data_IF_127301939787
#
_entry.id   IF_127301939787
#
_cell.length_a   1.000
_cell.length_b   1.000
_cell.length_c   1.000
_cell.angle_alpha   90.00
_cell.angle_beta   90.00
_cell.angle_gamma   90.00
#
_symmetry.space_group_name_H-M   'P 1'
#
loop_
_entity.id
_entity.type
_entity.pdbx_description
1 polymer ?
#
# COMPACT_ATOMS: atom_id res chain seq x y z
N UNK A 1 9.36 0.39 -32.69
CA UNK A 1 8.68 0.61 -31.54
C UNK A 1 7.66 -0.88 -32.02
N UNK A 2 7.76 -2.11 -31.35
CA UNK A 2 7.34 -3.25 -31.74
C UNK A 2 5.87 -2.85 -31.17
N UNK A 3 4.69 -3.03 -31.42
CA UNK A 3 3.40 -3.06 -31.18
C UNK A 3 3.18 -4.08 -30.21
N UNK A 4 2.86 -3.54 -28.89
CA UNK A 4 2.61 -4.60 -27.99
C UNK A 4 1.31 -5.07 -28.09
N UNK A 5 1.21 -6.22 -28.25
CA UNK A 5 -0.15 -7.29 -28.45
C UNK A 5 -0.91 -7.11 -27.31
N UNK A 6 -2.32 -6.79 -28.29
CA UNK A 6 -3.12 -6.89 -26.78
C UNK A 6 -3.45 -8.71 -26.29
N UNK A 7 -3.29 -8.88 -25.07
CA UNK A 7 -3.67 -10.09 -24.54
C UNK A 7 -5.13 -10.29 -24.54
N UNK A 8 -5.99 -9.02 -24.88
CA UNK A 8 -7.69 -9.27 -24.58
C UNK A 8 -8.05 -8.52 -25.89
N UNK A 9 -9.16 -9.44 -26.19
CA UNK A 9 -10.08 -8.87 -27.12
C UNK A 9 -10.84 -7.36 -26.05
N UNK A 10 -10.88 -6.16 -26.72
CA UNK A 10 -11.20 -5.24 -25.97
C UNK A 10 -12.94 -4.94 -26.24
N UNK A 11 -13.74 -5.29 -26.87
CA UNK A 11 -15.10 -5.84 -26.59
C UNK A 11 -15.53 -6.91 -25.67
N UNK A 12 -16.32 -6.65 -24.88
CA UNK A 12 -17.08 -7.57 -23.92
C UNK A 12 -17.74 -8.57 -24.42
N UNK A 13 -17.79 -9.79 -24.75
CA UNK A 13 -19.15 -10.55 -25.23
C UNK A 13 -19.93 -11.16 -24.18
N UNK A 14 -21.26 -11.25 -24.60
CA UNK A 14 -22.02 -11.46 -23.76
C UNK A 14 -21.95 -13.24 -23.86
N UNK A 15 -21.87 -14.02 -22.80
CA UNK A 15 -21.63 -15.33 -22.92
C UNK A 15 -22.56 -16.28 -21.70
N UNK A 16 -23.43 -17.00 -22.27
CA UNK A 16 -24.16 -17.74 -20.98
C UNK A 16 -23.60 -18.42 -20.31
N UNK A 17 -23.53 -18.33 -18.73
CA UNK A 17 -22.33 -19.20 -17.65
C UNK A 17 -22.42 -20.65 -17.84
N UNK A 18 -23.43 -21.33 -18.26
CA UNK A 18 -23.60 -22.89 -18.75
C UNK A 18 -22.63 -23.10 -19.47
N UNK A 19 -21.92 -22.60 -20.48
CA UNK A 19 -21.34 -22.79 -21.45
C UNK A 19 -19.64 -22.10 -21.04
N UNK A 20 -19.87 -21.38 -19.44
CA UNK A 20 -18.39 -20.98 -18.93
C UNK A 20 -17.70 -22.13 -18.40
N UNK A 21 -17.31 -23.28 -18.86
CA UNK A 21 -16.36 -23.89 -17.69
C UNK A 21 -15.15 -23.29 -16.56
N UNK A 22 -15.33 -23.58 -15.61
CA UNK A 22 -14.21 -23.38 -14.48
C UNK A 22 -12.64 -24.27 -15.36
N UNK A 23 -11.80 -23.89 -15.46
CA UNK A 23 -10.11 -23.81 -15.22
C UNK A 23 -10.02 -24.67 -13.74
N UNK A 24 -10.31 -24.17 -12.51
CA UNK A 24 -10.02 -24.72 -11.35
C UNK A 24 -11.58 -24.89 -11.06
N UNK A 25 -11.70 -26.32 -9.83
CA UNK A 25 -12.06 -26.02 -8.36
C UNK A 25 -12.64 -25.16 -7.72
N UNK A 26 -13.64 -24.53 -7.09
CA UNK A 26 -13.85 -23.99 -6.25
C UNK A 26 -13.30 -24.65 -5.12
N UNK A 27 -12.82 -24.24 -4.32
CA UNK A 27 -12.12 -24.71 -2.83
C UNK A 27 -13.29 -24.55 -1.82
N UNK A 28 -13.34 -25.64 -1.03
CA UNK A 28 -14.86 -25.68 0.38
C UNK A 28 -14.98 -24.94 0.87
N UNK A 29 -15.82 -23.89 1.31
CA UNK A 29 -15.86 -22.92 2.24
C UNK A 29 -15.80 -21.63 1.62
N UNK A 30 -15.37 -21.11 0.62
CA UNK A 30 -15.35 -19.98 -0.13
C UNK A 30 -16.48 -18.93 0.10
N UNK A 31 -17.69 -19.62 -0.11
CA UNK A 31 -18.95 -19.02 0.14
C UNK A 31 -19.51 -18.73 1.29
N UNK A 32 -18.60 -18.66 2.21
CA UNK A 32 -18.87 -18.23 4.05
C UNK A 32 -17.75 -17.20 3.46
N UNK A 33 -17.04 -16.77 2.85
CA UNK A 33 -16.01 -15.61 3.08
C UNK A 33 -16.81 -14.14 3.20
N UNK A 34 -16.07 -13.91 3.92
CA UNK A 34 -16.63 -12.05 4.00
C UNK A 34 -16.09 -11.78 2.42
N UNK A 35 -15.14 -12.03 1.67
CA UNK A 35 -14.75 -11.86 0.37
C UNK A 35 -15.57 -12.07 -0.89
N UNK A 36 -16.67 -13.24 -0.62
CA UNK A 36 -17.37 -14.03 -1.16
C UNK A 36 -18.93 -13.12 -1.02
N UNK A 37 -18.92 -12.59 0.36
CA UNK A 37 -20.17 -12.14 0.64
C UNK A 37 -20.28 -10.45 0.16
N UNK A 38 -18.96 -9.91 0.21
CA UNK A 38 -19.01 -8.66 -0.88
C UNK A 38 -19.02 -8.84 -1.96
N UNK A 39 -18.43 -9.53 -2.60
CA UNK A 39 -18.61 -9.68 -4.32
C UNK A 39 -19.81 -9.82 -4.60
N UNK A 40 -21.03 -11.02 -3.61
CA UNK A 40 -22.31 -11.09 -4.36
C UNK A 40 -22.94 -9.34 -4.09
N UNK A 41 -22.91 -8.62 -2.75
CA UNK A 41 -23.48 -7.66 -2.32
C UNK A 41 -22.96 -6.81 -3.16
N UNK A 42 -21.91 -6.52 -4.42
CA UNK A 42 -21.59 -5.53 -4.73
C UNK A 42 -22.20 -6.12 -6.26
N UNK A 43 -22.24 -7.09 -6.73
CA UNK A 43 -23.13 -7.50 -7.98
C UNK A 43 -24.38 -7.06 -8.02
N UNK A 44 -25.00 -7.48 -7.02
CA UNK A 44 -26.44 -7.30 -6.51
C UNK A 44 -26.92 -5.52 -6.67
N UNK A 45 -26.20 -4.83 -6.79
CA UNK A 45 -25.99 -3.62 -6.49
C UNK A 45 -25.67 -3.04 -7.88
N UNK A 46 -24.82 -2.91 -8.30
CA UNK A 46 -24.00 -2.33 -9.32
C UNK A 46 -24.06 -3.58 -10.65
N UNK A 47 -24.03 -4.46 -10.47
CA UNK A 47 -23.81 -5.37 -11.54
C UNK A 47 -22.29 -5.91 -11.49
N UNK A 48 -21.97 -6.75 -12.45
CA UNK A 48 -20.28 -7.14 -12.35
C UNK A 48 -19.55 -6.32 -13.42
N UNK A 49 -18.94 -5.36 -12.49
CA UNK A 49 -18.03 -4.72 -12.97
C UNK A 49 -16.88 -4.89 -13.78
N UNK A 50 -15.84 -5.46 -13.13
CA UNK A 50 -15.10 -6.56 -14.36
C UNK A 50 -15.11 -7.85 -14.79
N UNK A 51 -15.56 -7.70 -15.67
CA UNK A 51 -15.49 -9.06 -16.73
C UNK A 51 -15.30 -10.17 -16.79
N UNK A 52 -15.62 -11.46 -16.65
CA UNK A 52 -14.54 -12.83 -16.29
C UNK A 52 -13.72 -12.68 -17.30
N UNK A 53 -12.61 -13.08 -17.08
CA UNK A 53 -11.65 -13.37 -18.26
C UNK A 53 -11.94 -14.87 -18.90
N UNK A 54 -12.01 -15.04 -19.88
CA UNK A 54 -12.17 -16.66 -21.24
C UNK A 54 -11.37 -16.56 -22.07
N UNK A 55 -11.57 -18.06 -21.80
CA UNK A 55 -10.63 -18.49 -23.73
C UNK A 55 -11.46 -19.39 -24.43
N UNK A 56 -11.45 -19.07 -25.01
CA UNK A 56 -12.66 -20.34 -26.49
C UNK A 56 -11.77 -21.87 -26.22
N UNK A 57 -12.73 -22.56 -25.66
CA UNK A 57 -11.87 -24.18 -26.00
C UNK A 57 -11.71 -24.12 -27.20
N UNK A 58 -12.62 -24.86 -28.35
CA UNK A 58 -12.75 -24.61 -29.59
C UNK A 58 -13.97 -23.97 -30.32
N UNK A 59 -13.40 -23.57 -31.49
CA UNK A 59 -14.11 -23.18 -32.13
C UNK A 59 -15.19 -23.62 -32.82
N UNK A 60 -15.73 -25.11 -32.98
CA UNK A 60 -17.25 -26.09 -33.12
C UNK A 60 -17.88 -26.16 -31.61
N UNK A 61 -17.05 -26.18 -30.31
CA UNK A 61 -18.06 -26.79 -29.32
C UNK A 61 -18.63 -25.39 -28.44
N UNK A 62 -18.39 -24.31 -29.05
CA UNK A 62 -19.01 -22.88 -28.23
C UNK A 62 -18.66 -22.52 -26.62
N UNK A 63 -17.98 -23.43 -26.38
CA UNK A 63 -17.40 -23.74 -24.45
C UNK A 63 -16.72 -22.55 -25.06
N UNK A 64 -16.47 -22.14 -23.61
CA UNK A 64 -15.43 -21.13 -22.56
C UNK A 64 -14.66 -21.38 -21.59
N UNK A 65 -13.47 -21.81 -21.65
CA UNK A 65 -12.74 -21.88 -20.33
C UNK A 65 -12.49 -20.60 -19.40
N UNK A 66 -13.01 -20.63 -18.27
CA UNK A 66 -12.43 -19.48 -17.56
C UNK A 66 -10.86 -19.48 -17.11
N UNK A 67 -10.32 -18.39 -17.27
CA UNK A 67 -8.83 -18.21 -17.06
C UNK A 67 -9.00 -17.27 -15.51
N UNK A 68 -10.12 -16.42 -15.47
CA UNK A 68 -9.77 -15.68 -14.27
C UNK A 68 -11.44 -15.62 -13.88
N UNK A 69 -11.99 -15.05 -13.05
CA UNK A 69 -13.29 -14.73 -11.74
C UNK A 69 -14.01 -15.78 -11.48
N UNK A 70 -13.18 -16.95 -10.92
CA UNK A 70 -14.04 -17.78 -10.46
C UNK A 70 -15.02 -17.38 -9.20
N UNK A 71 -14.53 -16.75 -8.16
CA UNK A 71 -15.22 -15.95 -7.00
C UNK A 71 -16.50 -15.07 -7.77
N UNK A 72 -16.71 -14.46 -8.77
CA UNK A 72 -17.29 -13.82 -9.76
C UNK A 72 -18.49 -14.60 -10.27
N UNK A 73 -17.81 -15.71 -10.85
CA UNK A 73 -18.84 -17.02 -11.55
C UNK A 73 -19.85 -17.59 -10.71
N UNK A 74 -19.19 -17.92 -9.19
CA UNK A 74 -19.95 -18.47 -8.61
C UNK A 74 -20.84 -17.14 -7.90
N UNK A 75 -20.35 -16.12 -7.36
CA UNK A 75 -21.81 -15.47 -7.14
C UNK A 75 -22.57 -15.01 -8.21
N UNK A 76 -22.38 -14.91 -9.76
CA UNK A 76 -23.33 -15.23 -10.60
C UNK A 76 -23.86 -16.19 -10.72
N UNK A 77 -23.64 -17.40 -10.70
CA UNK A 77 -24.52 -18.54 -10.27
C UNK A 77 -25.56 -18.14 -9.23
N UNK A 78 -24.72 -17.92 -7.95
CA UNK A 78 -25.68 -17.70 -6.83
C UNK A 78 -26.87 -17.02 -6.95
N UNK A 79 -26.35 -16.01 -7.30
CA UNK A 79 -27.42 -15.34 -7.46
C UNK A 79 -28.62 -15.23 -9.42
N UNK A 80 -28.22 -16.40 -9.40
CA UNK A 80 -28.89 -17.29 -10.81
C UNK A 80 -29.00 -16.19 -11.82
N UNK A 81 -28.07 -15.67 -11.86
CA UNK A 81 -28.22 -14.76 -13.38
C UNK A 81 -27.60 -15.55 -14.19
N UNK A 82 -27.78 -15.70 -15.73
CA UNK A 82 -28.19 -16.64 -16.75
C UNK A 82 -26.61 -16.06 -17.61
N UNK A 83 -26.10 -14.82 -18.09
CA UNK A 83 -25.21 -14.22 -18.80
C UNK A 83 -24.60 -13.25 -17.99
N UNK A 84 -23.09 -13.70 -18.47
CA UNK A 84 -22.25 -12.80 -17.80
C UNK A 84 -21.35 -11.57 -18.92
N UNK A 85 -20.72 -10.73 -18.95
CA UNK A 85 -19.64 -10.17 -19.71
C UNK A 85 -18.51 -10.73 -19.65
N UNK A 86 -17.87 -11.47 -20.87
CA UNK A 86 -16.81 -12.04 -20.43
C UNK A 86 -15.79 -11.30 -21.18
N UNK A 87 -14.48 -11.35 -21.15
CA UNK A 87 -13.51 -10.98 -21.91
C UNK A 87 -12.23 -11.86 -22.77
N UNK A 88 -12.45 -12.11 -23.70
CA UNK A 88 -11.72 -13.23 -24.65
C UNK A 88 -10.16 -12.50 -24.25
N UNK A 89 -9.83 -13.93 -24.18
CA UNK A 89 -8.25 -13.70 -24.07
C UNK A 89 -7.49 -14.75 -25.07
N UNK A 90 -6.72 -13.79 -25.94
CA UNK A 90 -6.05 -14.20 -26.91
C UNK A 90 -4.81 -15.40 -26.41
N UNK A 91 -4.37 -15.39 -25.59
CA UNK A 91 -3.42 -16.04 -24.96
C UNK A 91 -3.64 -17.05 -23.35
N UNK A 92 -3.29 -18.42 -23.51
CA UNK A 92 -3.68 -19.46 -22.97
C UNK A 92 -2.71 -19.15 -21.39
N UNK A 93 -2.78 -17.83 -20.85
CA UNK A 93 -2.30 -17.79 -19.80
C UNK A 93 -3.04 -17.43 -18.48
N UNK A 94 -3.33 -18.78 -17.84
CA UNK A 94 -3.68 -18.49 -16.57
C UNK A 94 -3.44 -17.59 -15.58
N UNK A 95 -2.50 -17.33 -15.78
CA UNK A 95 -1.25 -16.12 -14.95
C UNK A 95 -1.97 -14.90 -14.50
N UNK A 96 -2.82 -14.57 -13.24
CA UNK A 96 -3.38 -13.60 -12.98
C UNK A 96 -2.39 -12.36 -12.33
N UNK A 97 -2.11 -11.62 -13.46
CA UNK A 97 -1.81 -10.22 -12.78
C UNK A 97 -2.16 -9.57 -11.78
N UNK A 98 -3.18 -10.08 -11.07
CA UNK A 98 -3.68 -9.80 -9.65
C UNK A 98 -3.04 -10.38 -8.71
N UNK A 99 -1.63 -11.14 -9.01
CA UNK A 99 -0.92 -11.78 -7.47
C UNK A 99 -0.39 -10.51 -7.03
N UNK A 100 0.03 -9.63 -7.40
CA UNK A 100 0.44 -8.15 -6.62
C UNK A 100 -0.42 -7.09 -6.21
N UNK A 101 -1.14 -7.09 -5.42
CA UNK A 101 -2.48 -6.22 -5.04
C UNK A 101 -1.90 -4.97 -4.22
N UNK A 102 -2.01 -3.80 -5.29
CA UNK A 102 -1.35 -2.59 -4.96
C UNK A 102 -2.74 -1.84 -3.60
N UNK A 103 -1.81 -2.08 -2.35
CA UNK A 103 -3.34 -1.66 -1.74
C UNK A 103 -3.17 -0.04 -1.58
N UNK A 104 -4.52 0.43 -1.60
CA UNK A 104 -4.85 1.90 -2.24
C UNK A 104 -4.61 2.52 -0.33
N UNK A 105 -3.98 3.81 -0.77
CA UNK A 105 -3.43 4.28 0.83
C UNK A 105 -4.82 5.32 1.30
N UNK A 106 -5.16 5.78 2.49
CA UNK A 106 -6.25 5.76 3.26
C UNK A 106 -6.81 7.18 2.56
N UNK A 107 -5.85 7.76 1.88
CA UNK A 107 -6.23 9.01 1.11
C UNK A 107 -6.71 8.26 -0.15
N UNK A 108 -6.56 8.06 -0.74
CA UNK A 108 -6.94 7.11 -1.82
C UNK A 108 -8.39 7.15 -2.33
N UNK A 109 -8.28 5.95 -0.91
CA UNK A 109 -9.43 5.43 -0.62
C UNK A 109 -10.89 6.68 -0.28
N UNK A 110 -10.41 7.92 0.33
CA UNK A 110 -10.94 9.06 0.59
C UNK A 110 -11.94 9.80 -0.66
N UNK A 111 -10.66 9.95 -1.78
CA UNK A 111 -10.56 10.82 -2.78
C UNK A 111 -11.81 9.93 -4.08
N UNK A 112 -11.72 8.70 -3.81
CA UNK A 112 -12.45 7.84 -4.43
C UNK A 112 -14.07 8.27 -3.80
N UNK A 113 -14.23 7.69 -2.68
CA UNK A 113 -15.56 7.76 -1.57
C UNK A 113 -15.88 9.13 -2.33
N UNK A 114 -15.26 10.32 -2.18
CA UNK A 114 -15.75 11.50 -2.50
C UNK A 114 -16.29 11.69 -3.57
N UNK A 115 -15.79 11.48 -4.61
CA UNK A 115 -16.14 11.61 -5.96
C UNK A 115 -17.02 10.06 -6.40
N UNK A 116 -17.35 9.12 -5.71
CA UNK A 116 -18.30 8.93 -5.98
C UNK A 116 -19.84 9.19 -5.49
N UNK A 117 -19.67 10.13 -4.59
CA UNK A 117 -20.53 10.68 -3.75
C UNK A 117 -20.97 12.18 -4.96
N UNK A 118 -20.05 12.82 -5.09
CA UNK A 118 -20.04 13.75 -6.44
C UNK A 118 -20.86 13.47 -7.10
N UNK A 119 -20.31 12.57 -7.83
CA UNK A 119 -20.92 11.87 -9.31
C UNK A 119 -22.86 11.34 -9.10
N UNK A 120 -23.14 11.18 -7.61
CA UNK A 120 -24.91 11.33 -7.25
C UNK A 120 -24.65 9.28 -6.60
N UNK A 121 -23.48 8.42 -6.35
CA UNK A 121 -23.60 7.87 -5.64
C UNK A 121 -23.55 7.84 -4.00
N UNK A 122 -25.15 7.56 -3.30
CA UNK A 122 -25.72 8.08 -1.83
C UNK A 122 -24.31 7.05 -0.93
N UNK A 123 -24.48 7.48 0.35
CA UNK A 123 -23.31 6.62 1.02
C UNK A 123 -24.01 5.05 1.03
N UNK A 124 -25.50 5.20 1.26
CA UNK A 124 -25.88 4.06 1.86
C UNK A 124 -26.11 3.12 0.92
N UNK A 125 -25.97 3.37 -0.46
CA UNK A 125 -25.68 2.85 -2.17
C UNK A 125 -24.29 2.23 -1.88
N UNK A 126 -23.02 3.02 -1.02
CA UNK A 126 -21.79 2.85 -1.52
C UNK A 126 -21.26 2.03 -0.53
N UNK A 127 -21.79 1.92 1.04
CA UNK A 127 -22.11 0.83 1.62
C UNK A 127 -22.56 -0.18 1.67
N UNK A 128 -23.53 -0.37 0.66
CA UNK A 128 -24.17 -1.71 0.60
C UNK A 128 -23.07 -2.21 -0.70
N UNK A 129 -22.66 -1.39 -1.41
CA UNK A 129 -22.19 -1.77 -2.89
C UNK A 129 -20.35 -2.47 -2.09
N UNK A 130 -20.44 -2.06 -1.62
CA UNK A 130 -18.49 -2.23 -0.76
C UNK A 130 -18.88 -3.61 0.01
N UNK A 131 -19.93 -3.56 0.66
CA UNK A 131 -20.16 -4.61 1.91
C UNK A 131 -19.43 -4.12 3.25
N UNK A 132 -19.82 -3.14 3.54
CA UNK A 132 -19.29 -1.86 4.88
C UNK A 132 -20.35 -1.32 5.55
N UNK A 133 -20.21 -1.23 6.70
CA UNK A 133 -20.84 -0.34 7.64
C UNK A 133 -21.12 1.01 6.93
N UNK A 134 -21.99 1.74 7.24
CA UNK A 134 -22.58 3.23 6.72
C UNK A 134 -21.47 4.42 7.05
N UNK A 135 -21.54 3.95 8.50
CA UNK A 135 -20.51 4.56 9.35
C UNK A 135 -19.02 4.59 8.95
N UNK A 136 -18.41 3.75 8.36
CA UNK A 136 -16.93 3.51 7.98
C UNK A 136 -17.11 4.25 6.73
N UNK A 137 -18.14 4.47 5.72
CA UNK A 137 -18.57 5.19 4.37
C UNK A 137 -17.72 7.09 4.89
N UNK A 138 -18.73 7.29 5.71
CA UNK A 138 -19.20 8.38 6.43
C UNK A 138 -17.54 9.01 6.77
N UNK A 139 -17.02 7.95 7.55
CA UNK A 139 -15.79 8.60 8.58
C UNK A 139 -14.82 8.52 7.60
N UNK A 140 -14.42 7.82 6.44
CA UNK A 140 -13.70 7.78 5.34
C UNK A 140 -14.25 9.04 4.41
N UNK A 141 -15.31 9.70 4.18
CA UNK A 141 -15.55 10.86 3.55
C UNK A 141 -14.98 12.30 3.98
N UNK A 142 -14.99 11.79 5.20
CA UNK A 142 -15.06 13.50 6.08
C UNK A 142 -13.44 13.00 6.85
N UNK A 143 -12.73 12.03 6.17
CA UNK A 143 -11.31 11.80 6.66
C UNK A 143 -10.41 12.83 6.73
N UNK A 144 -10.66 13.86 5.85
CA UNK A 144 -9.66 14.69 5.68
C UNK A 144 -9.81 16.32 6.48
N UNK A 145 -11.23 16.12 6.82
CA UNK A 145 -11.81 17.32 7.69
C UNK A 145 -11.37 17.56 8.58
N UNK A 146 -10.52 18.83 7.94
CA UNK A 146 -9.76 19.58 9.68
C UNK A 146 -8.23 19.53 9.41
N UNK A 147 -8.03 18.77 8.70
CA UNK A 147 -6.62 18.43 8.28
C UNK A 147 -5.95 19.24 7.38
N UNK A 148 -4.53 20.22 7.76
CA UNK A 148 -4.04 20.85 6.98
C UNK A 148 -3.38 20.36 5.72
N UNK A 149 -3.18 21.01 4.89
CA UNK A 149 -2.60 20.28 3.06
C UNK A 149 -1.54 19.88 3.52
N UNK A 150 -0.48 20.48 3.97
CA UNK A 150 0.97 19.71 4.49
C UNK A 150 1.15 18.67 5.53
N UNK A 151 0.14 18.11 6.21
CA UNK A 151 -0.13 17.08 6.87
C UNK A 151 -0.85 16.11 5.91
N UNK A 152 -1.45 16.36 5.15
CA UNK A 152 -2.00 15.67 4.15
C UNK A 152 -0.94 15.13 3.17
N UNK A 153 -0.13 16.03 2.91
CA UNK A 153 0.89 15.65 1.95
C UNK A 153 1.85 14.43 2.45
N UNK A 154 2.01 14.64 3.76
CA UNK A 154 2.76 13.27 4.65
C UNK A 154 2.25 12.29 4.52
N UNK A 155 0.94 12.36 4.79
CA UNK A 155 0.28 10.83 4.65
C UNK A 155 -0.24 10.40 3.36
N UNK A 156 0.19 11.06 2.31
CA UNK A 156 -0.47 10.40 0.96
C UNK A 156 -0.24 8.77 0.71
N UNK A 157 0.85 8.42 0.91
CA UNK A 157 1.12 7.01 0.90
C UNK A 157 0.96 5.92 2.17
N UNK A 158 0.23 6.83 3.03
CA UNK A 158 0.13 5.83 4.34
C UNK A 158 -1.18 4.76 4.61
N UNK A 159 -1.31 4.08 5.12
CA UNK A 159 -2.51 3.35 6.02
C UNK A 159 -2.77 3.70 6.39
N UNK A 160 -3.74 3.91 6.78
CA UNK A 160 -4.42 4.43 8.77
C UNK A 160 -5.72 4.34 8.63
N UNK A 161 -6.19 3.94 10.21
CA UNK A 161 -7.93 3.79 10.19
C UNK A 161 -8.37 5.28 10.80
N UNK A 162 -9.78 6.00 10.49
CA UNK A 162 -9.92 7.27 10.39
C UNK A 162 -9.77 7.84 11.74
N UNK A 163 -9.99 6.50 13.04
CA UNK A 163 -9.51 7.06 14.16
C UNK A 163 -8.25 8.17 13.87
N UNK A 164 -7.33 8.22 13.58
CA UNK A 164 -6.17 8.76 13.61
C UNK A 164 -6.57 10.82 13.26
N UNK A 165 -7.02 10.63 12.09
CA UNK A 165 -7.46 11.90 11.46
C UNK A 165 -8.58 12.64 12.77
N UNK A 166 -9.02 11.93 13.54
CA UNK A 166 -10.56 11.95 14.41
C UNK A 166 -9.41 12.91 15.69
N UNK A 167 -7.95 11.84 15.82
CA UNK A 167 -7.68 12.91 17.08
C UNK A 167 -6.35 14.10 16.70
N UNK A 168 -6.00 13.96 14.95
CA UNK A 168 -5.45 14.81 14.78
C UNK A 168 -5.58 16.09 14.73
N UNK A 169 -7.35 16.24 13.89
CA UNK A 169 -7.62 17.60 13.65
C UNK A 169 -8.55 18.07 15.36
N UNK A 170 -7.73 17.49 16.37
CA UNK A 170 -7.84 18.46 17.66
C UNK A 170 -6.57 19.48 17.86
N UNK A 171 -5.60 18.99 16.97
CA UNK A 171 -4.25 19.60 17.25
C UNK A 171 -4.64 21.48 15.72
N UNK A 172 -4.15 21.71 16.16
CA UNK A 172 -3.64 23.17 15.05
C UNK A 172 -2.68 22.84 14.05
N UNK A 173 -2.86 23.74 13.14
CA UNK A 173 -1.83 22.83 12.13
C UNK A 173 -0.54 22.47 12.12
N UNK A 174 0.09 23.77 12.79
CA UNK A 174 1.60 23.47 13.01
C UNK A 174 1.69 22.30 13.87
N UNK A 175 1.34 21.82 14.54
CA UNK A 175 1.46 21.08 15.52
C UNK A 175 0.95 19.26 14.82
N UNK A 176 -0.13 19.58 13.80
CA UNK A 176 -0.63 18.25 13.50
C UNK A 176 0.46 17.85 12.46
N UNK A 177 1.15 18.77 11.87
CA UNK A 177 2.05 18.36 10.83
C UNK A 177 4.04 17.91 11.56
N UNK A 178 3.56 18.42 13.14
CA UNK A 178 4.61 17.99 13.76
C UNK A 178 4.24 16.39 14.14
N UNK A 179 2.92 15.92 14.35
CA UNK A 179 2.97 14.74 15.30
C UNK A 179 3.58 14.12 13.84
N UNK A 180 2.22 14.00 12.41
CA UNK A 180 2.35 12.88 11.73
C UNK A 180 4.21 12.81 11.07
N UNK A 181 5.25 14.31 11.22
CA UNK A 181 6.24 13.40 11.34
C UNK A 181 6.92 12.78 12.57
N UNK A 182 6.77 12.96 13.51
CA UNK A 182 7.13 12.43 14.76
C UNK A 182 6.69 10.57 14.45
N UNK A 183 5.01 11.10 14.08
CA UNK A 183 4.53 9.16 13.98
C UNK A 183 5.42 8.41 12.48
N UNK A 184 5.31 9.07 11.32
CA UNK A 184 6.50 8.30 10.53
C UNK A 184 7.54 8.37 11.00
N UNK A 185 8.31 9.12 11.81
CA UNK A 185 9.57 8.90 12.24
C UNK A 185 9.78 7.63 12.96
N UNK A 186 9.04 7.65 13.81
CA UNK A 186 8.79 6.31 14.79
C UNK A 186 7.87 4.95 13.74
N UNK A 187 7.90 5.10 12.70
CA UNK A 187 7.25 4.17 11.74
C UNK A 187 6.19 3.50 12.55
N UNK A 188 5.48 4.57 12.90
CA UNK A 188 3.97 3.86 13.88
C UNK A 188 2.73 4.95 13.93
N UNK A 189 1.55 4.42 13.02
CA UNK A 189 0.89 5.42 12.17
C UNK A 189 -0.71 4.92 12.86
N UNK A 190 -0.54 4.86 13.87
CA UNK A 190 -1.97 4.40 14.54
C UNK A 190 -2.72 5.35 15.67
N UNK A 191 -4.11 5.40 15.95
CA UNK A 191 -4.40 6.50 16.67
C UNK A 191 -4.13 6.57 17.90
N UNK A 192 -4.19 5.05 18.76
CA UNK A 192 -3.51 5.29 20.08
C UNK A 192 -1.91 5.69 20.00
N UNK A 193 -1.04 5.99 19.28
CA UNK A 193 0.20 6.60 19.09
C UNK A 193 -0.02 8.49 19.46
N UNK A 194 -1.18 8.91 18.10
CA UNK A 194 -1.62 10.05 17.81
C UNK A 194 -2.39 10.50 19.25
N UNK A 195 -3.04 9.79 20.08
CA UNK A 195 -3.53 10.14 21.06
C UNK A 195 -2.59 10.00 22.55
N UNK A 196 -1.25 9.27 22.45
CA UNK A 196 -0.68 9.55 23.22
C UNK A 196 0.22 11.00 23.26
N UNK A 197 0.77 11.36 21.82
CA UNK A 197 1.04 12.79 21.48
C UNK A 197 0.49 14.13 21.50
N UNK A 198 -0.91 13.62 21.56
CA UNK A 198 -2.47 14.51 22.20
C UNK A 198 -2.68 14.80 23.62
N UNK A 199 -1.83 13.34 24.02
CA UNK A 199 -2.29 13.71 25.63
C UNK A 199 -1.04 14.76 26.26
N UNK A 200 0.23 15.02 25.32
CA UNK A 200 1.62 15.34 25.42
C UNK A 200 1.22 17.00 25.14
N UNK A 201 0.10 17.30 24.38
CA UNK A 201 0.26 18.48 23.61
C UNK A 201 0.01 19.41 24.71
N UNK A 202 0.82 20.80 24.45
CA UNK A 202 0.39 22.09 25.22
C UNK A 202 -0.94 22.60 24.79
N UNK A 203 -1.89 23.15 25.68
CA UNK A 203 -2.87 23.53 25.60
C UNK A 203 -3.32 24.50 24.37
N UNK A 204 -2.71 25.47 24.03
CA UNK A 204 -2.42 26.37 23.11
C UNK A 204 -1.53 26.20 21.52
N UNK A 205 -1.30 24.80 21.50
CA UNK A 205 -1.23 24.20 20.13
C UNK A 205 -3.03 23.59 20.08
N UNK A 206 -3.66 23.16 20.57
CA UNK A 206 -4.73 22.81 20.23
C UNK A 206 -6.09 23.60 19.93
N UNK A 207 -7.12 23.01 18.94
CA UNK A 207 -7.96 23.78 18.70
C UNK A 207 -9.12 24.04 19.90
N UNK A 208 -9.32 24.88 20.03
CA UNK A 208 -10.32 25.89 20.66
C UNK A 208 -11.81 25.06 21.13
N UNK A 209 -12.47 24.62 22.71
CA UNK A 209 -12.86 23.63 22.97
C UNK A 209 -12.75 22.37 23.09
N UNK A 210 -11.42 21.69 22.64
CA UNK A 210 -11.50 20.30 22.66
C UNK A 210 -10.62 19.95 23.53
N UNK A 211 -11.11 20.16 24.86
CA UNK A 211 -10.26 20.06 25.76
C UNK A 211 -9.55 18.25 25.79
N UNK A 212 -8.37 17.83 26.84
CA UNK A 212 -7.90 16.21 27.12
C UNK A 212 -8.60 16.12 27.76
N UNK A 213 -8.92 14.54 27.21
CA UNK A 213 -9.69 13.68 28.01
C UNK A 213 -9.37 13.42 29.37
N UNK A 214 -10.13 13.95 30.57
CA UNK A 214 -9.51 13.77 32.03
C UNK A 214 -9.52 11.76 31.34
N UNK A 215 -8.11 11.68 31.89
CA UNK A 215 -7.21 10.86 32.14
C UNK A 215 -7.42 9.60 30.66
N UNK A 216 -6.50 9.85 30.12
CA UNK A 216 -5.98 8.81 29.39
C UNK A 216 -5.23 7.70 30.44
N UNK A 217 -5.30 6.65 31.07
CA UNK A 217 -4.59 6.27 31.70
C UNK A 217 -3.54 4.96 31.27
N UNK A 218 -2.61 5.84 30.45
CA UNK A 218 -1.78 5.01 30.07
C UNK A 218 -0.96 4.86 31.63
N UNK A 219 -0.62 3.81 31.72
CA UNK A 219 0.46 3.71 33.03
C UNK A 219 1.01 5.28 33.17
N UNK A 220 1.96 5.43 34.13
CA UNK A 220 3.16 6.11 33.88
C UNK A 220 3.97 5.35 33.83
N UNK A 221 4.51 4.39 33.88
CA UNK A 221 5.06 3.45 33.65
C UNK A 221 5.30 3.18 31.91
N UNK A 222 4.16 3.06 31.17
CA UNK A 222 4.11 3.34 30.01
C UNK A 222 4.76 4.56 28.81
N UNK A 223 4.16 5.67 29.95
CA UNK A 223 4.71 7.03 29.16
C UNK A 223 6.09 7.31 29.66
N UNK A 224 6.68 6.92 31.21
CA UNK A 224 7.79 6.78 31.34
C UNK A 224 8.52 5.72 29.98
N UNK A 225 8.34 4.21 29.91
CA UNK A 225 9.06 3.58 28.71
C UNK A 225 9.37 3.97 27.22
N UNK A 226 8.09 4.65 27.01
CA UNK A 226 8.00 5.90 25.71
C UNK A 226 8.88 7.12 25.56
N UNK A 227 8.78 7.60 26.61
CA UNK A 227 10.15 8.49 26.82
C UNK A 227 11.41 8.34 26.66
N UNK A 228 11.53 6.96 27.78
CA UNK A 228 12.94 6.81 27.68
C UNK A 228 13.12 5.80 26.15
N UNK A 229 12.26 5.54 25.51
CA UNK A 229 12.22 4.39 24.10
C UNK A 229 13.03 5.89 23.38
N UNK A 230 12.07 6.97 23.57
CA UNK A 230 12.01 7.93 22.20
C UNK A 230 13.53 9.36 22.34
N UNK A 231 13.98 9.19 24.22
CA UNK A 231 14.96 9.57 24.70
C UNK A 231 16.23 8.89 23.63
N UNK A 232 15.83 7.22 24.03
CA UNK A 232 17.59 6.57 23.58
C UNK A 232 17.14 6.47 22.30
N UNK A 233 15.91 6.33 21.04
CA UNK A 233 16.10 6.81 19.33
C UNK A 233 16.53 8.03 19.07
N UNK A 234 16.44 9.33 19.71
CA UNK A 234 16.49 10.34 19.48
C UNK A 234 18.09 10.59 19.60
N UNK A 235 18.65 9.48 20.72
CA UNK A 235 20.55 9.81 20.70
C UNK A 235 20.77 9.14 20.06
N UNK A 236 20.46 7.93 19.31
CA UNK A 236 20.92 6.90 18.19
C UNK A 236 20.68 7.65 17.10
N UNK A 237 19.64 7.98 16.65
CA UNK A 237 19.40 9.34 15.81
C UNK A 237 20.59 10.61 15.32
N UNK A 238 20.84 11.05 16.33
CA UNK A 238 21.59 12.34 16.64
C UNK A 238 22.91 11.69 16.45
N UNK A 239 23.70 10.27 17.33
CA UNK A 239 24.67 9.66 17.14
C UNK A 239 25.14 9.22 15.49
N UNK A 240 23.97 8.89 15.05
CA UNK A 240 24.29 8.38 13.50
C UNK A 240 24.20 9.31 12.84
N UNK A 241 23.53 10.41 12.94
CA UNK A 241 23.51 11.60 12.27
C UNK A 241 25.17 12.29 12.43
N UNK A 242 25.25 12.60 13.46
CA UNK A 242 27.30 13.10 13.86
C UNK A 242 28.15 12.15 13.10
N UNK A 243 28.32 10.81 13.01
CA UNK A 243 28.58 9.88 12.41
C UNK A 243 28.75 9.76 10.60
N UNK A 244 27.70 9.57 10.04
CA UNK A 244 26.94 9.92 9.11
C UNK A 244 28.08 10.14 7.96
N UNK A 245 28.18 11.97 8.40
CA UNK A 245 29.11 12.37 7.37
C UNK A 245 30.66 12.26 6.69
N UNK A 246 31.08 11.68 8.60
CA UNK A 246 32.20 11.69 8.58
C UNK A 246 32.67 9.90 8.26
N UNK A 247 31.70 9.26 8.25
CA UNK A 247 31.79 7.10 7.65
C UNK A 247 31.59 7.80 6.14
N UNK A 248 30.58 8.62 5.36
CA UNK A 248 30.81 9.05 4.60
C UNK A 248 31.98 9.42 3.29
N UNK A 249 32.33 10.26 4.44
CA UNK A 249 34.10 10.93 3.85
C UNK A 249 35.04 9.63 4.04
N UNK A 250 35.30 8.85 5.16
CA UNK A 250 36.12 7.61 5.25
C UNK A 250 35.86 6.80 4.33
N UNK A 251 34.61 6.40 4.12
CA UNK A 251 34.36 5.39 3.00
C UNK A 251 34.76 5.93 1.43
N UNK A 252 34.54 7.60 1.32
CA UNK A 252 35.16 7.89 0.06
C UNK A 252 36.55 7.89 0.14
N UNK A 253 37.31 8.30 0.97
CA UNK A 253 39.13 8.11 1.38
C UNK A 253 39.16 6.86 0.69
N UNK A 254 38.56 5.76 1.57
CA UNK A 254 38.95 4.40 1.30
C UNK A 254 39.09 4.20 0.11
N UNK A 255 37.50 4.38 -0.27
CA UNK A 255 37.63 4.02 -1.98
C UNK A 255 38.62 4.73 -3.10
N UNK A 256 39.15 6.25 -2.92
CA UNK A 256 40.03 6.95 -3.17
C UNK A 256 41.36 6.00 -2.94
N UNK A 257 41.75 5.67 -2.15
CA UNK A 257 43.29 4.78 -1.69
C UNK A 257 43.12 3.58 -2.56
N UNK A 258 41.69 2.95 -2.23
CA UNK A 258 41.64 1.61 -3.07
C UNK A 258 42.06 1.41 -4.49
N UNK A 259 41.17 2.63 -5.44
CA UNK A 259 41.49 3.00 -6.99
C UNK A 259 43.03 2.89 -6.82
N UNK A 260 43.84 3.87 -5.91
CA UNK A 260 44.99 4.26 -6.14
C UNK A 260 46.16 3.06 -6.02
N UNK A 261 45.75 2.16 -5.56
CA UNK A 261 46.19 0.83 -4.55
C UNK A 261 46.39 0.22 -5.90
N UNK A 262 45.15 0.01 -6.67
CA UNK A 262 44.76 -1.05 -7.82
C UNK A 262 45.68 -0.48 -9.47
N UNK A 263 45.70 0.77 -8.87
CA UNK A 263 46.04 1.72 -10.79
C UNK A 263 47.88 1.61 -10.33
N UNK A 264 48.75 1.09 -9.27
CA UNK A 264 50.03 0.79 -9.20
C UNK A 264 50.05 -0.98 -9.82
N UNK A 265 50.96 -0.81 -10.97
CA UNK A 265 50.91 -2.33 -11.87
C UNK A 265 51.81 -3.23 -11.15
N UNK A 266 53.07 -2.83 -9.72
CA UNK A 266 53.45 -3.65 -8.82
C UNK A 266 53.07 -3.81 -8.06
N UNK A 267 51.76 -3.31 -7.73
CA UNK A 267 50.49 -4.10 -6.41
C UNK A 267 50.00 -5.02 -6.34
N UNK A 268 49.40 -4.47 -8.25
CA UNK A 268 48.00 -5.59 -8.68
C UNK A 268 48.88 -6.54 -9.51
N UNK A 269 50.37 -6.76 -9.74
CA UNK A 269 51.15 -7.88 -10.22
C UNK A 269 50.83 -8.84 -8.99
N UNK A 270 51.26 -8.05 -7.51
CA UNK A 270 51.56 -8.87 -6.03
C UNK A 270 50.20 -9.68 -5.75
N UNK A 271 49.23 -8.69 -6.21
CA UNK A 271 47.82 -9.47 -5.17
C UNK A 271 47.03 -10.40 -6.47
N UNK A 272 47.58 -10.19 -7.51
CA UNK A 272 47.30 -11.31 -8.45
C UNK A 272 47.82 -12.57 -8.42
N UNK A 273 48.97 -12.42 -8.21
CA UNK A 273 50.20 -13.63 -7.82
C UNK A 273 49.59 -14.49 -6.90
N UNK A 274 49.32 -13.67 -5.75
CA UNK A 274 48.86 -13.93 -4.25
C UNK A 274 47.82 -13.99 -3.29
N UNK A 275 46.81 -13.00 -3.91
CA UNK A 275 45.73 -12.79 -3.43
C UNK A 275 44.63 -12.65 -4.65
N UNK A 276 44.09 -13.34 -5.53
CA UNK A 276 43.57 -12.91 -6.77
C UNK A 276 41.91 -12.95 -6.19
N UNK A 277 41.35 -13.30 -4.97
CA UNK A 277 40.37 -13.26 -4.94
C UNK A 277 39.67 -12.16 -4.34
N UNK A 278 40.74 -11.29 -3.83
CA UNK A 278 40.83 -9.68 -2.99
C UNK A 278 40.74 -9.32 -4.04
N UNK A 279 41.30 -9.04 -4.82
CA UNK A 279 41.51 -8.11 -5.64
C UNK A 279 40.00 -7.79 -6.84
N UNK A 280 38.88 -9.62 -6.89
CA UNK A 280 38.21 -9.03 -7.58
C UNK A 280 36.70 -8.72 -6.51
N UNK A 281 37.08 -8.80 -5.21
CA UNK A 281 36.16 -8.18 -4.20
C UNK A 281 36.73 -6.59 -3.93
N UNK A 282 37.80 -6.28 -4.38
CA UNK A 282 37.94 -4.32 -4.22
C UNK A 282 37.76 -3.86 -5.40
N UNK A 283 37.54 -4.26 -6.80
CA UNK A 283 36.56 -3.79 -7.95
C UNK A 283 35.00 -4.04 -7.68
N UNK A 284 35.00 -4.71 -7.04
CA UNK A 284 33.21 -5.35 -6.62
C UNK A 284 32.89 -3.81 -6.02
N UNK A 285 33.53 -3.67 -4.64
CA UNK A 285 33.95 -2.50 -4.01
C UNK A 285 33.90 -1.19 -4.69
N UNK A 286 34.51 -1.07 -5.51
CA UNK A 286 34.60 0.49 -6.81
C UNK A 286 33.21 0.84 -7.39
N UNK A 287 32.69 -0.33 -7.98
CA UNK A 287 31.59 -0.90 -8.31
C UNK A 287 30.41 -0.05 -7.79
N UNK A 288 30.20 -0.63 -6.76
CA UNK A 288 29.38 -0.56 -6.10
C UNK A 288 28.86 0.54 -5.14
N UNK A 289 30.04 1.38 -5.02
CA UNK A 289 29.25 2.67 -4.41
C UNK A 289 29.29 3.71 -5.36
N UNK A 290 28.76 3.88 -6.31
CA UNK A 290 27.74 4.60 -7.39
C UNK A 290 26.57 5.47 -6.87
N UNK A 291 27.17 6.24 -5.66
CA UNK A 291 25.82 6.76 -4.73
C UNK A 291 25.34 7.61 -5.33
N UNK A 292 26.25 8.38 -6.26
CA UNK A 292 25.96 9.87 -7.27
C UNK A 292 25.30 10.18 -8.03
N UNK A 293 24.43 9.31 -7.94
CA UNK A 293 23.40 9.55 -9.17
C UNK A 293 22.05 8.96 -8.79
N UNK A 294 21.26 10.21 -7.98
CA UNK A 294 20.32 10.30 -7.75
C UNK A 294 19.83 11.33 -7.15
#
# INVERSE_FOLDING_TARGET
>A
MSRVQLAFIPEPINVPLDSVLPSRQPTPGLTISRKFKQIVSSIQEVGLIEPLSVMPEDKNLGGFVLLDGHLRLLALRTLRISHAACLVSTDDEGYTYNNRVNRLSALQEHYMIRRAMEKGASPERLAKALGVNLSHIISKATLLDGICPEAIDLLKDQQFSPSLSRVIRRMRPTRQVECIELMLAANNITAAYAEALFAATPADRLVEGKRRPRRVVASQEQIAKMEREMSNLQSKYKLAEQSFGQDVLNLVLARGYLAKLLENEEIMRYLLAHHPDLVKEFELILESVSLEQG
#
